data_IF_551499354381
#
_entry.id   IF_551499354381
#
_cell.length_a   1.000
_cell.length_b   1.000
_cell.length_c   1.000
_cell.angle_alpha   90.00
_cell.angle_beta   90.00
_cell.angle_gamma   90.00
#
_symmetry.space_group_name_H-M   'P 1'
#
loop_
_entity.id
_entity.type
_entity.pdbx_description
1 polymer ?
#
# COMPACT_ATOMS: atom_id res chain seq x y z
N UNK A 1 16.24 -10.80 7.61
CA UNK A 1 16.53 -9.79 6.40
C UNK A 1 15.45 -9.22 5.90
N UNK A 2 15.01 -7.89 5.76
CA UNK A 2 14.04 -7.43 5.23
C UNK A 2 14.29 -6.68 3.90
N UNK A 3 13.18 -6.88 3.43
CA UNK A 3 13.09 -6.10 2.21
C UNK A 3 12.06 -5.07 2.20
N UNK A 4 12.26 -3.68 1.46
CA UNK A 4 10.72 -3.13 1.52
C UNK A 4 10.66 -2.61 0.00
N UNK A 5 9.61 -2.70 -0.60
CA UNK A 5 9.17 -2.58 -2.16
C UNK A 5 8.45 -1.04 -2.23
N UNK A 6 8.98 -0.13 -2.84
CA UNK A 6 8.39 1.31 -2.75
C UNK A 6 8.25 1.41 -4.56
N UNK A 7 7.34 2.25 -4.44
CA UNK A 7 6.79 2.46 -5.77
C UNK A 7 5.02 3.26 -5.89
N UNK A 8 4.65 4.26 -7.02
CA UNK A 8 3.24 4.79 -6.84
C UNK A 8 2.31 3.80 -6.88
N UNK A 9 1.41 4.27 -6.72
CA UNK A 9 0.06 3.73 -6.98
C UNK A 9 0.25 3.05 -8.00
N UNK A 10 -0.48 1.60 -8.45
CA UNK A 10 -0.55 1.00 -9.94
C UNK A 10 0.99 0.27 -10.78
N UNK A 11 1.93 0.49 -9.59
CA UNK A 11 3.01 0.01 -10.16
C UNK A 11 3.82 -1.24 -10.23
N UNK A 12 2.74 -2.23 -9.83
CA UNK A 12 3.49 -3.66 -9.90
C UNK A 12 3.66 -4.36 -8.34
N UNK A 13 3.84 -3.06 -7.43
CA UNK A 13 4.48 -3.96 -6.18
C UNK A 13 4.06 -4.65 -5.46
N UNK A 14 2.82 -5.42 -5.48
CA UNK A 14 2.00 -6.56 -4.76
C UNK A 14 2.42 -8.12 -5.93
N UNK A 15 2.40 -7.74 -6.99
CA UNK A 15 2.88 -8.56 -8.17
C UNK A 15 4.44 -8.83 -7.86
N UNK A 16 5.40 -7.66 -7.72
CA UNK A 16 7.05 -7.93 -7.27
C UNK A 16 7.37 -8.55 -6.50
N UNK A 17 6.46 -8.27 -5.17
CA UNK A 17 6.26 -9.08 -3.94
C UNK A 17 6.54 -10.54 -3.56
N UNK A 18 5.06 -10.90 -4.43
CA UNK A 18 4.92 -12.17 -4.69
C UNK A 18 5.83 -13.00 -5.00
N UNK A 19 6.26 -12.63 -6.51
CA UNK A 19 7.17 -12.94 -7.22
C UNK A 19 8.76 -13.37 -6.54
N UNK A 20 9.33 -12.29 -5.90
CA UNK A 20 10.01 -12.24 -4.97
C UNK A 20 10.11 -13.27 -3.68
N UNK A 21 9.32 -13.01 -2.96
CA UNK A 21 8.98 -14.20 -2.22
C UNK A 21 9.03 -15.26 -2.40
N UNK A 22 8.39 -16.14 -3.67
CA UNK A 22 8.40 -17.41 -4.19
C UNK A 22 10.10 -17.56 -4.20
N UNK A 23 10.89 -17.12 -4.83
CA UNK A 23 12.11 -17.26 -5.56
C UNK A 23 12.93 -16.73 -4.36
N UNK A 24 12.64 -16.51 -3.21
CA UNK A 24 14.16 -16.29 -1.83
C UNK A 24 13.08 -16.99 -0.95
N UNK A 25 11.94 -17.41 -1.12
CA UNK A 25 11.36 -18.67 -0.08
C UNK A 25 11.12 -17.64 1.49
N UNK A 26 10.61 -16.04 1.45
CA UNK A 26 10.24 -15.24 2.37
C UNK A 26 8.51 -14.80 2.57
N UNK A 27 8.44 -14.51 3.68
CA UNK A 27 7.29 -14.27 3.84
C UNK A 27 7.09 -13.18 3.12
N UNK A 28 5.70 -13.03 2.47
CA UNK A 28 5.39 -11.76 1.65
C UNK A 28 4.53 -11.10 3.01
N UNK A 29 4.53 -9.54 3.10
CA UNK A 29 3.87 -8.85 4.06
C UNK A 29 3.24 -7.94 2.84
N UNK A 30 1.69 -7.68 2.73
CA UNK A 30 1.18 -6.82 1.82
C UNK A 30 0.42 -5.76 2.91
N UNK A 31 0.06 -4.31 2.08
CA UNK A 31 -0.77 -3.48 2.52
C UNK A 31 -1.86 -3.72 2.83
N UNK A 32 -2.50 -3.56 4.24
CA UNK A 32 -4.22 -3.60 4.78
C UNK A 32 -4.69 -3.48 3.43
N UNK A 33 -6.37 -4.23 4.00
CA UNK A 33 -7.50 -4.80 2.97
C UNK A 33 -8.02 -2.62 2.68
N UNK A 34 -8.58 -2.41 1.29
CA UNK A 34 -8.45 -1.14 0.89
C UNK A 34 -9.91 -0.57 1.66
N UNK A 35 -10.60 -0.50 2.65
CA UNK A 35 -12.03 0.10 3.07
C UNK A 35 -11.04 1.15 3.96
N UNK A 36 -10.05 2.34 3.73
CA UNK A 36 -10.04 3.21 4.11
C UNK A 36 -11.30 4.15 4.22
N UNK A 37 -12.41 4.43 5.21
CA UNK A 37 -13.54 5.12 5.02
C UNK A 37 -13.05 6.46 4.58
N UNK A 38 -12.06 7.22 4.46
CA UNK A 38 -11.69 8.58 4.36
C UNK A 38 -11.03 8.69 2.64
N UNK A 39 -10.74 7.54 2.31
CA UNK A 39 -10.30 7.58 0.76
C UNK A 39 -11.28 8.15 -0.33
N UNK A 40 -12.36 8.21 -0.62
CA UNK A 40 -13.36 8.90 -1.16
C UNK A 40 -13.71 10.48 -0.65
N UNK A 41 -13.35 10.99 0.72
CA UNK A 41 -13.04 11.93 1.36
C UNK A 41 -12.05 12.61 0.44
N UNK A 42 -10.79 12.28 0.46
CA UNK A 42 -10.03 12.43 -0.09
C UNK A 42 -9.65 13.25 -1.32
N UNK A 43 -10.06 11.83 -1.63
CA UNK A 43 -10.10 12.44 -3.14
C UNK A 43 -11.66 13.59 -3.32
N UNK A 44 -12.31 13.90 -3.10
CA UNK A 44 -13.23 14.99 -2.82
C UNK A 44 -12.24 16.32 -2.30
N UNK A 45 -11.61 16.48 -1.27
CA UNK A 45 -11.16 17.29 -0.75
C UNK A 45 -9.65 16.85 0.04
N UNK A 46 -8.58 17.33 -1.01
CA UNK A 46 -7.65 16.53 0.22
C UNK A 46 -6.95 17.46 1.04
N UNK A 47 -6.74 18.70 1.14
CA UNK A 47 -6.35 19.50 2.20
C UNK A 47 -7.35 19.33 3.42
N UNK A 48 -8.62 19.33 3.28
CA UNK A 48 -8.96 18.62 3.86
C UNK A 48 -9.05 17.46 4.86
N UNK A 49 -8.92 16.29 4.29
CA UNK A 49 -8.57 15.14 4.48
C UNK A 49 -7.48 14.19 4.23
N UNK A 50 -6.45 14.93 4.41
CA UNK A 50 -4.93 14.20 4.20
C UNK A 50 -4.60 13.84 5.78
N UNK A 51 -4.84 14.30 6.69
CA UNK A 51 -4.69 14.22 8.04
C UNK A 51 -5.34 12.55 8.47
N UNK A 52 -6.87 12.56 8.28
CA UNK A 52 -7.30 11.65 8.56
C UNK A 52 -7.29 10.27 7.50
N UNK A 53 -6.62 10.05 6.35
CA UNK A 53 -6.14 9.58 5.57
C UNK A 53 -4.92 8.31 6.16
N UNK A 54 -3.91 9.83 6.52
CA UNK A 54 -2.75 9.07 6.97
C UNK A 54 -2.34 8.60 8.19
N UNK A 55 -3.25 8.19 9.24
CA UNK A 55 -3.58 8.12 10.50
C UNK A 55 -4.29 6.92 11.02
N UNK A 56 -5.47 6.71 9.75
CA UNK A 56 -5.98 5.66 9.81
C UNK A 56 -5.25 4.31 9.25
#
# INVERSE_FOLDING_TARGET
MHIAIVGNIGAGKTTLTELLSKQLGYDPLFEGEDNNPYLEDFYSDMKRWSFNLQIY
#
